data_IF_488533777580
#
_entry.id   IF_488533777580
#
_cell.length_a   1.000
_cell.length_b   1.000
_cell.length_c   1.000
_cell.angle_alpha   90.00
_cell.angle_beta   90.00
_cell.angle_gamma   90.00
#
_symmetry.space_group_name_H-M   'P 1'
#
loop_
_entity.id
_entity.type
_entity.pdbx_description
1 polymer ?
#
# COMPACT_ATOMS: atom_id res chain seq x y z
N UNK A 1 10.59 50.28 -12.13
CA UNK A 1 10.33 49.46 -12.78
C UNK A 1 10.23 50.38 -14.47
N UNK A 2 11.34 50.69 -15.36
CA UNK A 2 11.07 51.30 -16.39
C UNK A 2 9.25 50.95 -17.30
N UNK A 3 8.55 51.28 -18.48
CA UNK A 3 7.83 51.16 -18.90
C UNK A 3 8.08 50.00 -19.71
N UNK A 4 9.29 50.69 -20.12
CA UNK A 4 9.78 49.00 -21.69
C UNK A 4 10.16 47.84 -20.64
N UNK A 5 10.48 47.74 -19.37
CA UNK A 5 10.71 46.40 -18.92
C UNK A 5 9.45 46.00 -18.40
N UNK A 6 8.48 46.62 -18.15
CA UNK A 6 6.70 46.10 -17.66
C UNK A 6 6.85 45.41 -19.33
N UNK A 7 6.59 46.19 -20.33
CA UNK A 7 6.07 45.68 -21.41
C UNK A 7 6.57 44.31 -21.97
N UNK A 8 8.10 44.36 -21.42
CA UNK A 8 8.79 42.85 -22.04
C UNK A 8 8.40 42.11 -20.97
N UNK A 9 8.07 41.96 -20.00
CA UNK A 9 8.22 40.76 -18.83
C UNK A 9 6.19 40.70 -18.97
N UNK A 10 5.66 41.28 -19.29
CA UNK A 10 4.00 41.02 -19.60
C UNK A 10 4.36 40.53 -20.97
N UNK A 11 4.97 40.58 -22.01
CA UNK A 11 5.25 39.92 -23.34
C UNK A 11 5.82 38.72 -23.49
N UNK A 12 6.47 38.49 -22.57
CA UNK A 12 7.09 37.05 -21.86
C UNK A 12 6.45 36.25 -21.10
N UNK A 13 5.59 36.45 -20.29
CA UNK A 13 4.61 35.82 -20.10
C UNK A 13 3.34 35.20 -20.82
N UNK A 14 2.39 35.85 -21.46
CA UNK A 14 1.76 35.80 -22.41
C UNK A 14 2.50 34.93 -23.50
N UNK A 15 3.93 34.85 -23.78
CA UNK A 15 4.32 33.78 -25.34
C UNK A 15 4.54 32.61 -24.33
N UNK A 16 4.99 32.54 -22.82
CA UNK A 16 5.40 31.40 -22.33
C UNK A 16 3.93 30.64 -21.65
N UNK A 17 3.00 31.17 -21.23
CA UNK A 17 1.55 30.45 -21.05
C UNK A 17 0.84 30.36 -22.54
N UNK A 18 0.61 30.54 -23.52
CA UNK A 18 0.52 30.13 -24.66
C UNK A 18 1.21 28.56 -25.61
N UNK A 19 2.41 28.77 -24.73
CA UNK A 19 3.15 27.80 -25.61
C UNK A 19 2.92 26.36 -24.35
N UNK A 20 2.65 26.64 -23.15
CA UNK A 20 2.65 25.77 -22.27
C UNK A 20 0.47 25.25 -22.95
N UNK A 21 -0.15 25.88 -22.82
CA UNK A 21 -1.38 26.16 -23.27
C UNK A 21 -1.64 25.17 -24.75
N UNK A 22 -0.54 25.45 -25.84
CA UNK A 22 -0.78 24.91 -26.84
C UNK A 22 0.12 23.55 -27.09
N UNK A 23 0.84 23.08 -25.99
CA UNK A 23 1.54 21.53 -25.75
C UNK A 23 0.41 20.94 -25.02
N UNK A 24 -0.25 21.88 -23.93
CA UNK A 24 -1.26 20.92 -23.19
C UNK A 24 -2.57 20.75 -23.83
N UNK A 25 -2.81 21.58 -24.84
CA UNK A 25 -3.50 20.61 -26.03
C UNK A 25 -3.31 19.87 -26.69
N UNK A 26 -1.84 20.04 -27.13
CA UNK A 26 -1.71 18.58 -28.23
C UNK A 26 -1.64 17.43 -27.65
N UNK A 27 -1.18 16.97 -26.04
CA UNK A 27 -1.20 16.09 -25.39
C UNK A 27 -2.87 15.69 -25.09
N UNK A 28 -3.55 16.48 -25.22
CA UNK A 28 -5.03 16.08 -24.54
C UNK A 28 -6.07 15.69 -25.81
N UNK A 29 -5.36 16.29 -27.13
CA UNK A 29 -6.15 15.55 -28.30
C UNK A 29 -5.56 14.57 -28.72
N UNK A 30 -4.09 14.07 -28.56
CA UNK A 30 -3.59 12.61 -28.90
C UNK A 30 -4.11 11.78 -27.87
N UNK A 31 -4.22 11.78 -26.48
CA UNK A 31 -5.12 11.09 -25.88
C UNK A 31 -6.37 10.42 -26.37
N UNK A 32 -7.34 11.09 -27.11
CA UNK A 32 -8.49 10.59 -27.16
C UNK A 32 -8.86 10.22 -28.18
N UNK A 33 -7.65 10.10 -29.38
CA UNK A 33 -7.96 9.02 -31.09
C UNK A 33 -6.69 8.00 -31.27
N UNK A 34 -6.12 7.71 -30.59
CA UNK A 34 -5.31 6.83 -30.95
C UNK A 34 -4.58 5.91 -29.87
N UNK A 35 -5.33 4.85 -30.04
CA UNK A 35 -4.82 3.09 -29.76
C UNK A 35 -5.62 2.15 -29.34
N UNK A 36 -6.61 1.94 -30.62
CA UNK A 36 -6.88 0.26 -30.45
C UNK A 36 -6.15 -0.02 -31.83
N UNK A 37 -5.66 -1.44 -32.03
CA UNK A 37 -4.52 -2.34 -33.01
C UNK A 37 -3.51 -2.16 -32.56
N UNK A 38 -2.90 -3.20 -32.12
CA UNK A 38 -3.34 -4.61 -32.76
C UNK A 38 -2.28 -5.65 -31.56
N UNK A 39 -2.65 -6.96 -30.92
CA UNK A 39 -2.24 -8.32 -31.18
C UNK A 39 -0.93 -8.32 -30.78
N UNK A 40 -0.42 -9.58 -30.03
CA UNK A 40 -1.17 -10.65 -29.30
C UNK A 40 -0.49 -11.33 -28.79
N UNK A 41 -0.92 -12.79 -27.88
CA UNK A 41 -0.60 -13.86 -28.11
C UNK A 41 -2.01 -14.34 -26.92
N UNK A 42 -2.57 -15.63 -27.76
CA UNK A 42 -3.73 -16.47 -27.64
C UNK A 42 -3.69 -17.67 -26.21
N UNK A 43 -4.74 -17.26 -26.15
CA UNK A 43 -5.17 -18.94 -24.91
C UNK A 43 -5.72 -18.80 -23.48
N UNK A 44 -6.49 -19.48 -23.14
CA UNK A 44 -7.56 -20.83 -23.75
C UNK A 44 -9.08 -20.14 -23.27
N UNK A 45 -10.11 -20.04 -24.14
CA UNK A 45 -11.42 -20.08 -23.71
C UNK A 45 -11.98 -21.15 -24.82
N UNK A 46 -12.53 -22.36 -24.72
CA UNK A 46 -13.24 -23.31 -25.36
C UNK A 46 -13.17 -24.55 -25.63
N UNK A 47 -13.90 -25.74 -25.06
CA UNK A 47 -14.93 -26.09 -25.11
C UNK A 47 -14.27 -27.62 -24.47
N UNK A 48 -15.32 -27.90 -23.53
CA UNK A 48 -15.05 -30.03 -23.02
C UNK A 48 -16.42 -30.00 -22.53
N UNK A 49 -17.54 -29.84 -23.28
CA UNK A 49 -18.71 -30.31 -22.73
C UNK A 49 -19.15 -31.98 -22.81
N UNK A 50 -19.35 -32.56 -21.34
CA UNK A 50 -19.78 -33.66 -21.80
C UNK A 50 -21.24 -34.05 -20.55
N UNK A 51 -22.03 -33.77 -21.26
CA UNK A 51 -23.80 -33.90 -20.34
C UNK A 51 -23.20 -35.13 -19.49
N UNK A 52 -24.43 -34.71 -18.28
CA UNK A 52 -25.81 -35.39 -17.99
C UNK A 52 -26.68 -34.53 -17.39
N UNK A 53 -27.51 -34.52 -17.44
CA UNK A 53 -29.18 -34.72 -16.64
C UNK A 53 -29.44 -34.09 -15.37
N UNK A 54 -30.32 -33.37 -15.38
CA UNK A 54 -31.40 -33.22 -14.49
C UNK A 54 -31.12 -32.10 -12.90
N UNK A 55 -31.44 -31.13 -13.14
CA UNK A 55 -32.68 -30.44 -12.73
C UNK A 55 -32.89 -29.59 -12.92
N UNK A 56 -34.02 -28.87 -13.39
CA UNK A 56 -34.73 -27.61 -13.37
C UNK A 56 -34.94 -26.50 -12.63
N UNK A 57 -34.83 -25.25 -12.21
CA UNK A 57 -35.72 -24.56 -11.83
C UNK A 57 -34.93 -22.71 -11.06
N UNK A 58 -34.93 -22.06 -11.87
CA UNK A 58 -35.00 -20.74 -10.39
C UNK A 58 -34.16 -19.42 -11.55
N UNK A 59 -34.77 -18.90 -12.13
CA UNK A 59 -34.13 -17.59 -12.26
C UNK A 59 -33.63 -16.07 -12.17
N UNK A 60 -32.45 -15.86 -11.72
CA UNK A 60 -32.33 -14.30 -11.13
C UNK A 60 -31.71 -13.90 -9.92
N UNK A 61 -31.10 -13.38 -9.80
CA UNK A 61 -30.53 -11.95 -8.95
C UNK A 61 -29.13 -12.13 -8.63
N UNK A 62 -28.86 -10.42 -9.41
CA UNK A 62 -27.59 -9.59 -8.63
C UNK A 62 -28.28 -9.88 -7.23
N UNK A 63 -27.41 -10.09 -6.12
CA UNK A 63 -27.18 -9.50 -4.67
C UNK A 63 -26.07 -10.15 -4.06
N UNK A 64 -25.26 -9.21 -3.26
CA UNK A 64 -23.89 -8.91 -2.83
C UNK A 64 -24.47 -10.43 -1.62
N UNK A 65 -23.22 -11.02 -1.06
CA UNK A 65 -23.41 -11.34 0.39
C UNK A 65 -22.94 -13.40 0.06
N UNK A 66 -21.16 -13.67 -0.51
CA UNK A 66 -20.98 -15.27 -0.20
C UNK A 66 -19.41 -14.91 -0.25
N UNK A 67 -19.00 -14.02 0.80
CA UNK A 67 -18.28 -14.19 1.22
C UNK A 67 -18.22 -13.66 3.03
N UNK A 68 -18.87 -14.68 3.62
CA UNK A 68 -19.49 -14.09 5.20
C UNK A 68 -18.40 -14.84 6.14
N UNK A 69 -18.27 -14.02 6.70
CA UNK A 69 -16.66 -14.65 7.61
C UNK A 69 -17.04 -16.11 8.72
N UNK A 70 -15.97 -16.93 8.52
CA UNK A 70 -16.11 -17.49 9.77
C UNK A 70 -15.17 -18.43 9.25
N UNK A 71 -14.08 -17.76 9.57
CA UNK A 71 -12.66 -18.30 9.40
C UNK A 71 -11.25 -17.32 10.08
N UNK A 72 -11.49 -16.42 9.93
CA UNK A 72 -10.89 -15.58 10.81
C UNK A 72 -11.67 -14.94 11.84
N UNK A 73 -12.42 -15.50 12.94
CA UNK A 73 -13.41 -14.87 14.08
C UNK A 73 -12.46 -15.78 15.15
N UNK A 74 -11.80 -14.81 15.75
CA UNK A 74 -10.60 -15.49 17.17
C UNK A 74 -10.25 -14.42 17.49
N UNK A 75 -10.16 -13.32 17.73
CA UNK A 75 -9.09 -11.94 18.17
C UNK A 75 -10.38 -10.78 18.30
N UNK A 76 -11.82 -10.76 18.39
CA UNK A 76 -12.60 -9.32 19.00
C UNK A 76 -12.51 -9.85 20.68
N UNK A 77 -11.88 -9.50 20.92
CA UNK A 77 -11.27 -9.06 21.96
C UNK A 77 -11.88 -7.80 22.35
N UNK A 78 -13.44 -7.88 23.06
CA UNK A 78 -14.08 -6.60 23.50
C UNK A 78 -13.08 -5.38 23.80
N UNK A 79 -12.50 -4.60 22.97
CA UNK A 79 -11.69 -3.29 23.46
C UNK A 79 -12.90 -2.30 24.06
N UNK A 80 -13.45 -3.14 25.37
CA UNK A 80 -13.80 -1.98 26.21
C UNK A 80 -12.73 -1.47 26.48
N UNK A 81 -12.69 0.40 26.20
CA UNK A 81 -11.85 1.16 26.57
C UNK A 81 -10.68 1.01 27.20
N UNK A 82 -9.71 0.62 26.04
CA UNK A 82 -8.36 0.69 26.23
C UNK A 82 -7.99 2.04 26.53
N UNK A 83 -7.18 2.55 26.93
CA UNK A 83 -6.70 4.08 26.86
C UNK A 83 -6.09 4.29 25.77
N UNK A 84 -5.64 5.47 24.88
CA UNK A 84 -5.96 5.91 23.83
C UNK A 84 -4.17 6.17 24.72
N UNK A 85 -3.62 5.75 23.64
CA UNK A 85 -1.59 5.66 24.16
C UNK A 85 -1.55 6.97 24.00
N UNK A 86 -0.60 7.68 24.28
CA UNK A 86 0.44 8.51 24.47
C UNK A 86 1.46 8.51 22.61
N UNK A 87 2.37 9.58 22.06
CA UNK A 87 3.38 9.64 22.00
C UNK A 87 4.42 9.20 22.09
N UNK A 88 4.77 9.63 23.39
CA UNK A 88 5.77 8.81 24.42
C UNK A 88 5.25 7.53 24.55
N UNK A 89 4.54 7.02 24.79
CA UNK A 89 4.41 5.38 24.50
C UNK A 89 4.60 4.91 23.91
N UNK A 90 4.16 5.23 22.28
CA UNK A 90 4.45 4.53 20.83
C UNK A 90 5.78 4.79 20.96
N UNK A 91 6.31 6.08 20.87
CA UNK A 91 7.93 6.01 20.64
C UNK A 91 8.80 5.08 21.97
N UNK A 92 8.24 5.27 23.00
CA UNK A 92 9.11 4.05 24.07
C UNK A 92 8.97 2.79 23.24
N UNK A 93 7.34 1.96 22.96
CA UNK A 93 7.25 0.87 22.02
C UNK A 93 8.48 0.80 20.67
N UNK A 94 8.30 1.19 20.36
CA UNK A 94 9.25 1.52 19.09
C UNK A 94 10.99 1.47 19.14
N UNK A 95 11.04 2.38 20.00
CA UNK A 95 12.84 2.07 20.61
C UNK A 95 12.78 0.75 20.97
N UNK A 96 12.12 0.26 21.99
CA UNK A 96 12.71 -1.14 22.52
C UNK A 96 12.46 -2.13 21.46
N UNK A 97 11.49 -1.57 20.52
CA UNK A 97 11.43 -2.81 19.10
C UNK A 97 12.97 -2.95 18.37
N UNK A 98 13.51 -1.49 18.00
CA UNK A 98 14.73 -0.93 17.22
C UNK A 98 15.95 -1.66 17.89
N UNK A 99 15.84 -1.62 19.41
CA UNK A 99 16.90 -1.74 20.17
C UNK A 99 17.05 -3.51 20.08
N UNK A 100 15.78 -3.97 19.84
CA UNK A 100 16.20 -5.47 20.06
C UNK A 100 16.71 -6.22 18.50
N UNK A 101 16.32 -5.26 17.39
CA UNK A 101 17.05 -5.61 16.24
C UNK A 101 18.33 -5.38 15.87
N UNK A 102 18.89 -3.77 16.62
CA UNK A 102 20.55 -3.82 17.00
C UNK A 102 21.10 -3.56 15.57
N UNK A 103 19.84 -2.90 14.73
CA UNK A 103 20.27 -2.43 13.35
C UNK A 103 20.48 -0.72 13.28
N UNK A 104 21.64 0.16 13.12
CA UNK A 104 21.75 1.07 13.08
C UNK A 104 21.69 2.17 12.11
N UNK A 105 21.07 1.19 10.93
CA UNK A 105 20.62 1.60 9.36
C UNK A 105 19.09 2.29 9.72
N UNK A 106 18.64 1.56 10.87
CA UNK A 106 16.74 2.25 10.88
C UNK A 106 16.24 3.53 11.94
N UNK A 107 15.72 4.31 11.37
CA UNK A 107 14.86 4.96 12.39
C UNK A 107 13.40 5.17 12.38
N UNK A 108 12.64 5.60 13.33
CA UNK A 108 11.56 6.23 13.22
C UNK A 108 11.20 6.77 11.97
N UNK A 109 11.09 6.94 11.37
CA UNK A 109 10.12 8.36 10.41
C UNK A 109 8.76 9.07 10.93
N UNK A 110 7.62 8.20 11.06
CA UNK A 110 5.80 8.27 11.46
C UNK A 110 5.14 7.50 12.64
N UNK A 111 4.88 7.90 13.69
CA UNK A 111 3.73 7.71 14.41
C UNK A 111 2.62 8.12 14.23
N UNK A 112 1.75 7.37 13.86
CA UNK A 112 -0.15 7.59 13.87
C UNK A 112 -0.69 7.15 15.05
N UNK A 113 -1.42 7.20 16.03
CA UNK A 113 -2.15 7.08 16.82
C UNK A 113 -3.53 6.48 16.61
N UNK A 114 -4.01 5.68 17.13
CA UNK A 114 -5.87 5.48 16.63
C UNK A 114 -6.78 5.00 17.84
N UNK A 115 -7.79 5.37 18.33
CA UNK A 115 -8.15 5.00 19.22
C UNK A 115 -8.26 3.49 19.83
N UNK A 116 -7.34 2.54 19.32
CA UNK A 116 -7.57 1.04 19.41
C UNK A 116 -5.58 0.54 18.98
N UNK A 117 -4.73 1.65 18.95
CA UNK A 117 -3.35 1.24 19.04
C UNK A 117 -2.35 2.21 18.61
N UNK A 118 -1.88 2.41 18.33
CA UNK A 118 -0.43 3.23 17.59
C UNK A 118 -0.01 2.27 16.31
N UNK A 119 0.43 2.89 15.48
CA UNK A 119 0.86 2.64 13.86
C UNK A 119 2.31 3.26 13.80
N UNK A 120 3.25 2.57 13.37
CA UNK A 120 4.57 3.43 12.84
C UNK A 120 5.03 2.85 11.73
N UNK A 121 5.94 4.17 11.14
CA UNK A 121 6.53 3.65 9.51
C UNK A 121 8.45 3.57 10.39
N UNK A 122 8.70 2.34 9.91
CA UNK A 122 10.88 2.60 10.59
C UNK A 122 10.78 2.74 8.95
N UNK A 123 11.74 3.27 8.76
CA UNK A 123 12.54 3.43 7.23
C UNK A 123 14.56 3.02 7.82
N UNK A 124 15.08 3.44 6.01
CA UNK A 124 16.25 2.97 6.10
C UNK A 124 17.05 4.63 6.15
N UNK A 125 17.56 4.55 7.33
CA UNK A 125 18.50 5.98 7.16
C UNK A 125 18.97 5.55 5.71
N UNK A 126 20.31 5.14 5.13
CA UNK A 126 20.86 5.06 4.31
C UNK A 126 20.34 5.23 2.65
N UNK A 127 18.92 5.01 2.59
CA UNK A 127 18.29 4.86 1.30
C UNK A 127 16.71 5.83 1.62
N UNK A 128 16.43 6.44 2.54
CA UNK A 128 15.22 6.75 3.04
C UNK A 128 13.87 6.07 2.51
N UNK A 129 14.30 4.85 2.31
CA UNK A 129 12.80 3.68 1.78
C UNK A 129 12.38 3.57 3.37
N UNK A 130 11.31 2.85 3.18
CA UNK A 130 10.53 2.72 4.56
C UNK A 130 10.84 1.06 4.46
N UNK A 131 11.60 0.77 5.51
CA UNK A 131 12.04 -0.78 5.94
C UNK A 131 10.82 -1.81 6.31
N UNK A 132 10.47 -1.15 7.49
CA UNK A 132 8.42 -1.94 7.53
C UNK A 132 7.71 -0.86 8.47
N UNK A 133 6.81 -1.69 8.71
CA UNK A 133 5.68 -1.22 9.50
C UNK A 133 5.42 -2.02 10.72
N UNK A 134 4.97 -1.11 11.92
CA UNK A 134 4.71 -1.72 13.24
C UNK A 134 3.48 -1.27 13.83
N UNK A 135 2.91 -2.19 14.39
CA UNK A 135 1.55 -2.18 15.21
C UNK A 135 2.13 -2.02 16.72
N UNK A 136 1.57 -1.00 17.66
CA UNK A 136 1.53 -0.81 19.32
C UNK A 136 0.50 -1.15 20.19
N UNK A 137 0.61 -2.65 20.34
CA UNK A 137 -0.58 -2.58 21.28
C UNK A 137 -1.34 -1.61 22.52
N UNK A 138 -2.27 -1.05 22.27
CA UNK A 138 -2.67 -0.22 23.56
C UNK A 138 -2.48 -0.89 25.23
N UNK A 139 -2.51 -1.93 25.19
CA UNK A 139 -2.50 -2.52 26.81
C UNK A 139 -0.74 -2.84 27.18
N UNK A 140 -0.13 -3.77 26.60
CA UNK A 140 0.99 -3.93 26.66
C UNK A 140 2.04 -3.21 26.71
N UNK A 141 1.90 -2.17 25.93
CA UNK A 141 2.43 -0.68 24.90
C UNK A 141 3.98 -1.36 24.75
N UNK A 142 3.67 -2.65 23.34
CA UNK A 142 4.87 -3.61 22.86
C UNK A 142 4.25 -3.12 21.26
N UNK A 143 5.39 -2.60 20.62
CA UNK A 143 5.27 -2.72 18.87
C UNK A 143 5.96 -4.08 18.47
N UNK A 144 4.89 -4.53 17.52
CA UNK A 144 4.92 -5.62 16.80
C UNK A 144 4.78 -5.48 15.75
N UNK A 145 5.49 -6.52 14.31
CA UNK A 145 5.17 -6.20 12.91
C UNK A 145 3.21 -6.02 12.45
N UNK A 146 3.42 -5.06 11.82
CA UNK A 146 2.01 -4.94 11.06
C UNK A 146 1.70 -5.87 10.26
N UNK A 147 0.51 -6.48 10.27
CA UNK A 147 -0.29 -7.90 9.16
C UNK A 147 -0.37 -7.46 8.08
N UNK A 148 -0.58 -8.22 7.05
CA UNK A 148 -0.64 -8.25 5.22
C UNK A 148 0.65 -7.95 4.69
N UNK A 149 1.02 -6.68 3.71
CA UNK A 149 1.15 -5.98 2.94
C UNK A 149 3.01 -6.32 3.83
N UNK A 150 2.99 -5.47 5.03
CA UNK A 150 4.71 -5.67 5.90
C UNK A 150 5.05 -6.85 5.88
N UNK A 151 4.36 -7.92 6.16
CA UNK A 151 4.79 -9.49 6.12
C UNK A 151 4.74 -10.72 5.00
N UNK A 152 3.71 -10.14 4.09
CA UNK A 152 3.95 -10.83 2.89
C UNK A 152 4.35 -10.10 1.41
N UNK A 153 4.10 -8.73 1.04
CA UNK A 153 4.93 -7.99 -0.17
C UNK A 153 6.34 -7.67 0.51
N UNK A 154 6.75 -7.51 1.59
CA UNK A 154 8.13 -7.10 2.11
C UNK A 154 9.13 -7.91 1.27
N UNK A 155 10.21 -7.28 0.56
CA UNK A 155 10.94 -8.13 0.09
C UNK A 155 12.63 -8.36 0.64
N UNK A 156 12.48 -7.62 1.63
CA UNK A 156 13.58 -7.17 2.39
C UNK A 156 13.48 -7.57 3.76
N UNK A 157 12.37 -7.00 4.65
CA UNK A 157 11.95 -6.88 5.95
C UNK A 157 11.22 -8.22 5.97
N UNK A 158 10.16 -8.44 5.29
CA UNK A 158 9.17 -9.62 5.48
C UNK A 158 9.50 -11.32 5.49
N UNK A 159 8.25 -11.80 5.54
CA UNK A 159 8.86 -13.61 5.67
C UNK A 159 9.10 -13.48 4.60
N UNK A 160 9.47 -12.89 3.33
CA UNK A 160 9.95 -13.52 2.01
C UNK A 160 10.90 -13.55 1.97
N UNK A 161 12.07 -12.35 2.60
CA UNK A 161 13.22 -12.07 2.91
C UNK A 161 13.63 -13.52 3.83
N UNK A 162 14.54 -14.26 2.88
CA UNK A 162 15.11 -15.69 3.53
C UNK A 162 16.52 -15.13 4.61
N UNK A 163 15.91 -13.97 5.04
CA UNK A 163 16.97 -13.41 6.46
C UNK A 163 16.18 -13.43 7.73
N UNK A 164 16.38 -14.57 8.33
CA UNK A 164 15.17 -14.45 9.66
C UNK A 164 15.86 -13.35 10.45
N UNK A 165 16.31 -12.15 10.44
CA UNK A 165 16.73 -11.59 11.20
C UNK A 165 15.82 -10.63 12.23
N UNK A 166 14.81 -9.78 11.33
CA UNK A 166 14.11 -8.83 11.94
C UNK A 166 12.24 -9.29 12.09
N UNK A 167 12.52 -10.22 12.73
CA UNK A 167 10.96 -10.59 13.32
C UNK A 167 9.97 -11.36 12.89
N UNK A 168 10.62 -12.32 11.81
CA UNK A 168 10.05 -13.24 11.67
C UNK A 168 10.00 -14.56 13.03
N UNK A 169 8.88 -15.00 13.43
CA UNK A 169 9.08 -16.19 14.54
C UNK A 169 9.39 -17.04 13.16
N UNK A 170 10.83 -17.51 12.58
CA UNK A 170 11.09 -18.40 11.74
C UNK A 170 11.20 -20.22 12.57
N UNK A 171 9.83 -20.43 13.52
CA UNK A 171 10.30 -21.50 14.49
C UNK A 171 9.96 -22.76 13.03
N UNK A 172 10.56 -22.71 11.87
CA UNK A 172 10.41 -23.83 10.86
C UNK A 172 11.45 -23.99 9.57
N UNK A 173 13.02 -24.34 10.08
CA UNK A 173 13.33 -25.31 9.70
C UNK A 173 13.83 -24.74 7.69
N UNK A 174 14.62 -23.69 7.98
CA UNK A 174 15.91 -23.12 7.11
C UNK A 174 16.92 -24.48 7.05
N UNK A 175 16.69 -25.61 7.56
CA UNK A 175 17.64 -26.44 7.60
C UNK A 175 16.84 -27.68 6.71
N UNK A 176 16.33 -28.21 6.30
CA UNK A 176 15.54 -29.22 5.71
C UNK A 176 15.13 -29.65 4.23
N UNK A 177 14.83 -28.12 3.55
CA UNK A 177 14.09 -27.78 2.50
C UNK A 177 15.10 -27.04 1.11
N UNK A 178 16.37 -26.74 1.38
CA UNK A 178 17.64 -26.28 1.10
C UNK A 178 17.90 -27.02 -0.06
N UNK A 179 17.46 -28.16 -0.87
CA UNK A 179 18.27 -29.01 -2.00
C UNK A 179 16.68 -29.16 -3.56
N UNK A 180 15.93 -29.20 -2.87
CA UNK A 180 15.12 -29.46 -4.24
C UNK A 180 14.01 -28.35 -4.94
N UNK A 181 14.86 -27.60 -5.18
CA UNK A 181 14.50 -26.44 -6.24
C UNK A 181 14.84 -25.36 -7.02
N UNK A 182 15.73 -25.83 -8.46
CA UNK A 182 15.88 -25.08 -9.21
C UNK A 182 15.02 -24.22 -10.39
N UNK A 183 13.61 -23.80 -9.83
CA UNK A 183 13.17 -23.40 -10.67
C UNK A 183 12.45 -22.08 -9.58
N UNK A 184 13.09 -21.90 -8.28
CA UNK A 184 12.81 -19.98 -8.14
C UNK A 184 12.71 -19.34 -9.03
N UNK A 185 11.35 -18.71 -10.00
CA UNK A 185 12.11 -17.49 -10.36
C UNK A 185 13.12 -16.57 -10.00
N UNK A 186 14.03 -16.22 -10.75
CA UNK A 186 14.75 -15.59 -10.57
C UNK A 186 14.93 -14.31 -9.76
N UNK A 187 15.20 -14.02 -8.57
CA UNK A 187 15.62 -12.24 -8.46
C UNK A 187 14.69 -11.61 -9.37
N UNK A 188 13.81 -10.91 -8.85
CA UNK A 188 12.85 -9.99 -9.35
C UNK A 188 13.77 -9.06 -10.24
N UNK A 189 12.83 -9.03 -11.60
CA UNK A 189 13.76 -8.48 -12.25
C UNK A 189 13.79 -7.00 -11.78
N UNK A 190 14.77 -5.98 -11.65
CA UNK A 190 14.49 -5.39 -11.09
C UNK A 190 14.27 -4.60 -9.79
N UNK A 191 15.28 -4.06 -8.68
CA UNK A 191 15.12 -3.65 -7.46
C UNK A 191 13.81 -2.58 -7.97
N UNK A 192 13.75 -1.80 -8.32
CA UNK A 192 12.81 -0.92 -8.95
C UNK A 192 11.49 -1.29 -9.55
N UNK A 193 10.52 -1.08 -8.73
CA UNK A 193 9.11 -1.24 -8.46
C UNK A 193 8.14 -1.27 -9.97
N UNK A 194 7.92 -1.73 -10.47
CA UNK A 194 7.67 -1.42 -11.95
C UNK A 194 6.11 -0.40 -12.07
N UNK A 195 5.55 -0.97 -11.03
CA UNK A 195 4.37 -0.14 -10.41
C UNK A 195 4.80 1.30 -10.00
N UNK A 196 4.78 2.58 -10.52
CA UNK A 196 5.27 3.54 -10.11
C UNK A 196 4.45 4.42 -8.94
N UNK A 197 4.58 5.25 -8.22
CA UNK A 197 4.07 5.94 -6.89
C UNK A 197 2.67 6.56 -7.42
N UNK A 198 2.52 7.48 -8.87
CA UNK A 198 1.75 7.64 -9.32
C UNK A 198 0.17 6.54 -9.63
N UNK A 199 1.21 5.48 -10.38
CA UNK A 199 0.30 3.76 -10.88
C UNK A 199 -0.60 3.74 -9.93
N UNK A 200 0.20 3.47 -8.16
CA UNK A 200 0.30 3.06 -7.48
C UNK A 200 -1.22 4.33 -7.05
N UNK A 201 -0.90 5.22 -6.80
CA UNK A 201 -2.11 6.36 -6.05
C UNK A 201 -3.05 6.33 -7.34
N UNK A 202 -3.34 6.01 -8.57
CA UNK A 202 -4.53 5.87 -9.25
C UNK A 202 -4.86 4.45 -8.89
N UNK A 203 -4.21 3.26 -9.05
CA UNK A 203 -4.72 1.94 -8.41
C UNK A 203 -5.94 2.38 -7.19
N UNK A 204 -5.20 2.62 -6.29
CA UNK A 204 -5.66 2.70 -4.94
C UNK A 204 -7.12 3.71 -5.11
N UNK A 205 -6.63 4.87 -5.57
CA UNK A 205 -8.26 5.85 -5.74
C UNK A 205 -9.38 5.08 -6.56
N UNK A 206 -8.93 4.35 -7.66
CA UNK A 206 -10.04 3.45 -8.31
C UNK A 206 -10.51 2.45 -7.29
N UNK A 207 -9.79 1.80 -6.89
CA UNK A 207 -10.09 0.86 -5.87
C UNK A 207 -11.19 1.33 -4.50
N UNK A 208 -11.01 2.75 -4.25
CA UNK A 208 -11.98 3.41 -3.02
C UNK A 208 -12.88 3.85 -3.94
N UNK A 209 -12.78 4.63 -5.41
CA UNK A 209 -13.92 5.17 -6.25
C UNK A 209 -15.60 3.83 -6.07
N UNK A 210 -14.93 2.81 -6.10
CA UNK A 210 -15.46 1.53 -6.57
C UNK A 210 -15.68 0.85 -4.97
N UNK A 211 -15.42 0.69 -4.18
CA UNK A 211 -15.55 0.14 -2.88
C UNK A 211 -15.86 0.92 -1.70
N UNK A 212 -15.23 2.06 -1.78
CA UNK A 212 -15.44 3.09 -0.43
C UNK A 212 -15.57 4.38 -0.93
N UNK A 213 -17.05 4.93 -1.49
CA UNK A 213 -17.24 6.02 -2.49
C UNK A 213 -17.05 7.52 -1.17
N UNK A 214 -16.38 8.30 -1.44
CA UNK A 214 -16.16 9.60 -1.00
C UNK A 214 -15.09 9.80 0.21
N UNK A 215 -14.16 8.38 -0.51
CA UNK A 215 -12.82 8.26 0.10
C UNK A 215 -11.68 8.64 -0.94
N UNK A 216 -10.83 9.24 -0.54
CA UNK A 216 -9.75 9.76 -1.59
C UNK A 216 -8.10 9.24 -0.58
N UNK A 217 -7.62 8.75 -1.09
CA UNK A 217 -5.75 8.73 -1.20
C UNK A 217 -5.47 10.37 -1.19
N UNK A 218 -4.75 10.04 0.59
CA UNK A 218 -3.55 11.05 0.57
C UNK A 218 -2.54 11.46 -1.00
N UNK A 219 -1.95 12.80 -0.49
CA UNK A 219 -1.16 13.16 -1.54
C UNK A 219 0.60 12.53 -0.65
N UNK A 220 0.06 11.88 -0.08
CA UNK A 220 1.35 11.14 0.72
C UNK A 220 1.39 10.08 0.42
N UNK A 221 2.90 9.51 0.13
CA UNK A 221 3.09 7.80 -0.28
C UNK A 221 4.19 7.47 0.17
N UNK A 222 3.92 6.22 1.39
CA UNK A 222 5.32 5.74 1.64
C UNK A 222 6.20 4.69 0.75
N UNK A 223 7.22 4.79 -0.38
CA UNK A 223 7.91 3.40 -0.55
C UNK A 223 8.16 2.35 0.45
N UNK A 224 7.68 1.64 0.26
CA UNK A 224 8.47 0.28 0.55
C UNK A 224 9.41 -0.65 0.10
N UNK A 225 10.14 -1.74 0.58
CA UNK A 225 10.98 -2.89 -0.38
C UNK A 225 9.22 -4.00 -1.24
N UNK A 226 8.84 -3.25 -1.81
CA UNK A 226 8.55 -4.54 -2.82
C UNK A 226 6.83 -3.60 -2.72
N UNK A 227 6.14 -2.54 -2.05
CA UNK A 227 4.93 -1.68 -2.10
C UNK A 227 5.23 -0.65 -1.36
N UNK A 228 3.95 0.10 -1.68
CA UNK A 228 3.15 1.46 -0.78
C UNK A 228 2.45 1.15 -0.11
N UNK A 229 2.73 2.11 1.09
CA UNK A 229 1.47 2.55 1.79
C UNK A 229 0.98 3.89 1.98
N UNK A 230 -0.43 4.41 1.46
CA UNK A 230 -1.17 5.77 1.26
C UNK A 230 -2.37 6.05 2.35
N UNK A 231 -2.19 6.77 2.57
CA UNK A 231 -3.27 7.19 3.74
C UNK A 231 -4.45 7.43 3.11
N UNK A 232 -5.78 7.02 3.61
CA UNK A 232 -7.12 7.05 3.34
C UNK A 232 -7.50 8.59 3.75
N UNK A 233 -8.39 9.31 3.08
CA UNK A 233 -8.81 11.06 3.22
C UNK A 233 -10.10 10.96 3.47
N UNK A 234 -10.87 11.59 3.84
CA UNK A 234 -11.98 11.92 3.80
C UNK A 234 -12.24 13.25 5.10
N UNK A 235 -13.09 14.19 3.83
CA UNK A 235 -13.33 15.41 4.23
C UNK A 235 -11.92 16.09 4.78
N UNK A 236 -10.78 15.86 4.45
CA UNK A 236 -9.77 16.78 5.05
C UNK A 236 -9.24 16.02 6.65
N UNK A 237 -9.15 14.74 6.36
CA UNK A 237 -9.01 13.59 7.57
C UNK A 237 -8.60 12.30 7.17
N UNK A 238 -7.62 11.53 8.05
CA UNK A 238 -6.97 10.72 7.82
C UNK A 238 -8.02 9.66 8.42
N UNK A 239 -8.85 8.19 7.73
CA UNK A 239 -9.50 7.64 8.28
C UNK A 239 -9.14 6.24 8.40
N UNK A 240 -7.81 5.87 7.74
CA UNK A 240 -7.36 4.85 7.76
C UNK A 240 -6.43 5.01 6.47
N UNK A 241 -5.51 3.86 6.13
CA UNK A 241 -4.54 3.52 5.46
C UNK A 241 -5.07 2.36 4.04
N UNK A 242 -4.18 2.23 3.34
CA UNK A 242 -4.37 0.84 2.59
C UNK A 242 -2.87 0.93 1.54
N UNK A 243 -2.26 -0.19 1.23
CA UNK A 243 -1.01 -0.47 0.45
C UNK A 243 -1.40 -1.16 -1.05
N UNK A 244 -0.44 -0.81 -2.01
CA UNK A 244 -0.39 -1.31 -3.34
C UNK A 244 0.68 -1.94 -3.38
N UNK A 245 0.55 -3.17 -4.13
CA UNK A 245 1.71 -4.23 -4.42
C UNK A 245 2.67 -3.33 -5.56
N UNK A 246 4.12 -3.35 -5.69
CA UNK A 246 4.85 -2.66 -6.18
C UNK A 246 5.24 -3.42 -7.77
N UNK A 247 4.87 -4.49 -7.92
CA UNK A 247 4.86 -5.21 -9.13
C UNK A 247 3.59 -5.67 -9.89
N UNK A 248 2.53 -6.02 -8.89
CA UNK A 248 1.50 -6.48 -9.51
C UNK A 248 0.51 -5.06 -9.65
N UNK A 249 0.38 -4.14 -8.69
CA UNK A 249 -0.47 -2.66 -8.33
C UNK A 249 -1.72 -3.47 -7.92
N UNK A 250 -1.93 -4.44 -6.98
CA UNK A 250 -2.92 -4.96 -6.22
C UNK A 250 -3.17 -4.36 -5.22
N UNK A 251 -4.27 -3.74 -4.80
CA UNK A 251 -4.94 -3.20 -3.78
C UNK A 251 -5.18 -4.04 -2.83
N UNK A 252 -4.28 -4.01 -1.22
CA UNK A 252 -4.81 -4.29 0.36
C UNK A 252 -5.35 -3.13 1.06
N UNK A 253 -6.41 -2.96 1.58
CA UNK A 253 -7.22 -2.29 2.50
C UNK A 253 -6.97 -2.58 3.61
N UNK A 254 -6.37 -1.79 4.29
CA UNK A 254 -6.17 -2.03 5.88
C UNK A 254 -7.77 -2.03 6.97
N UNK A 255 -7.76 -3.07 7.36
CA UNK A 255 -9.14 -2.82 8.25
C UNK A 255 -9.40 -3.31 9.80
N UNK A 256 -7.56 -3.12 10.17
CA UNK A 256 -7.68 -3.41 11.55
C UNK A 256 -6.95 -1.57 12.57
N UNK A 257 -7.08 -1.17 12.03
CA UNK A 257 -6.66 0.05 12.57
C UNK A 257 -8.16 1.39 13.04
N UNK A 258 -7.69 1.52 13.96
CA UNK A 258 -9.35 2.53 14.49
C UNK A 258 -9.73 3.77 13.86
N UNK A 259 -10.22 4.51 14.88
CA UNK A 259 -10.58 5.70 14.38
C UNK A 259 -9.13 6.50 14.95
N UNK A 260 -9.31 7.39 13.83
CA UNK A 260 -7.39 8.28 13.89
C UNK A 260 -7.68 9.17 14.49
N UNK A 261 -6.41 9.72 15.54
CA UNK A 261 -6.26 10.50 16.66
C UNK A 261 -5.06 12.07 16.35
N UNK A 262 -4.04 11.20 16.29
CA UNK A 262 -3.08 12.37 15.76
C UNK A 262 -2.00 11.18 15.15
N UNK A 263 -0.95 12.08 14.49
CA UNK A 263 0.16 12.15 14.09
C UNK A 263 1.43 12.93 14.12
N UNK A 264 2.59 11.98 14.32
CA UNK A 264 3.79 12.71 14.87
C UNK A 264 4.94 12.26 13.85
N UNK A 265 6.15 13.09 13.73
CA UNK A 265 7.49 12.66 12.98
C UNK A 265 8.55 13.28 13.55
#
# INVERSE_FOLDING_TARGET
>A
MNNTLRIILIATIVVVFGLVLFIGGMFFTQMRYGYNMMNGFPSYGMMGSYSNSNYSDGIGMMGGGMMGGSMMGGYGRGLTSAKIITEEDAKKAVDAYLAGINDTDLELEEIMIFDNGGYAIIKEISTGVGAFELLIDPVSLTAYPEYGPNMMWNLKYGMMSGNTSYGGYGMMGAGMMGRWNNNIPAEPASDEMPVSSEQALGNAQKYLDDNLPGVKVSDEITPFYGYYTIDLVRNGKIIGMLSVNGYSGRVFLHTWHGNFIDMFG
#
